data_IF_663610684467
#
_entry.id   IF_663610684467
#
_cell.length_a   1.000
_cell.length_b   1.000
_cell.length_c   1.000
_cell.angle_alpha   90.00
_cell.angle_beta   90.00
_cell.angle_gamma   90.00
#
_symmetry.space_group_name_H-M   'P 1'
#
loop_
_entity.id
_entity.type
_entity.pdbx_description
1 polymer ?
#
# COMPACT_ATOMS: atom_id res chain seq x y z
N UNK A 1 -16.77 23.62 24.47
CA UNK A 1 -14.99 22.57 23.89
C UNK A 1 -15.60 22.07 22.33
N UNK A 2 -15.01 22.38 21.46
CA UNK A 2 -14.85 21.88 20.08
C UNK A 2 -14.24 20.21 20.14
N UNK A 3 -15.11 19.37 20.13
CA UNK A 3 -14.40 18.05 19.96
C UNK A 3 -13.75 17.82 18.58
N UNK A 4 -12.56 17.36 18.88
CA UNK A 4 -11.90 17.11 17.24
C UNK A 4 -12.34 16.12 17.28
N UNK A 5 -12.19 15.36 16.25
CA UNK A 5 -12.39 14.11 15.58
C UNK A 5 -11.29 13.19 15.78
N UNK A 6 -11.37 12.16 15.91
CA UNK A 6 -10.23 11.44 16.00
C UNK A 6 -9.02 11.32 15.12
N UNK A 7 -9.59 10.66 13.87
CA UNK A 7 -8.43 11.09 12.78
C UNK A 7 -8.22 12.60 12.63
N UNK A 8 -8.64 13.62 12.70
CA UNK A 8 -7.99 14.73 12.40
C UNK A 8 -6.99 15.16 13.38
N UNK A 9 -7.23 14.49 14.87
CA UNK A 9 -6.50 14.47 15.94
C UNK A 9 -5.32 13.21 15.43
N UNK A 10 -5.06 12.39 15.27
CA UNK A 10 -3.90 11.46 14.76
C UNK A 10 -3.41 12.12 13.74
N UNK A 11 -3.44 13.02 12.71
CA UNK A 11 -3.10 13.30 11.54
C UNK A 11 -2.59 14.47 11.81
N UNK A 12 -2.44 15.77 13.30
CA UNK A 12 -2.07 16.37 13.61
C UNK A 12 -1.34 15.80 14.81
N UNK A 13 -1.16 14.89 14.87
CA UNK A 13 -0.11 14.71 16.30
C UNK A 13 0.62 13.94 15.38
N UNK A 14 0.54 12.93 13.89
CA UNK A 14 1.58 12.51 13.24
C UNK A 14 2.40 13.74 12.67
N UNK A 15 2.13 15.12 12.25
CA UNK A 15 2.72 15.82 11.62
C UNK A 15 3.57 16.58 12.89
N UNK A 16 3.59 16.46 14.17
CA UNK A 16 4.17 16.67 15.41
C UNK A 16 5.02 15.66 15.98
N UNK A 17 5.07 14.64 15.71
CA UNK A 17 5.68 13.38 16.23
C UNK A 17 6.69 13.59 15.04
N UNK A 18 7.33 11.88 15.30
CA UNK A 18 8.74 11.77 14.67
C UNK A 18 9.74 12.08 15.16
N UNK A 19 9.93 12.09 16.81
CA UNK A 19 11.34 12.67 17.19
C UNK A 19 11.34 11.39 18.49
N UNK A 20 12.50 11.49 18.95
CA UNK A 20 12.93 10.16 19.90
C UNK A 20 12.41 10.61 20.95
N UNK A 21 11.95 10.03 21.87
CA UNK A 21 11.67 10.21 23.48
C UNK A 21 13.05 10.42 23.91
N UNK A 22 13.54 10.89 25.06
CA UNK A 22 14.56 10.86 25.56
C UNK A 22 14.15 11.22 27.37
N UNK A 23 14.91 10.58 28.41
CA UNK A 23 15.40 10.63 29.68
C UNK A 23 16.08 11.92 30.01
N UNK A 24 15.82 12.54 30.67
CA UNK A 24 16.28 13.85 31.54
C UNK A 24 18.27 13.55 31.40
N UNK A 25 18.91 12.55 31.03
CA UNK A 25 20.41 11.92 30.66
C UNK A 25 20.66 11.91 29.61
N UNK A 26 19.82 12.67 28.55
CA UNK A 26 19.59 12.57 27.05
C UNK A 26 19.52 10.96 26.39
N UNK A 27 19.90 9.87 27.38
CA UNK A 27 19.14 8.66 26.75
C UNK A 27 17.85 8.08 25.78
N UNK A 28 18.09 7.39 24.98
CA UNK A 28 16.84 7.47 24.53
C UNK A 28 15.99 6.60 25.05
N UNK A 29 14.59 6.68 25.49
CA UNK A 29 13.59 5.91 25.90
C UNK A 29 12.39 5.26 25.02
N UNK A 30 12.31 5.66 23.68
CA UNK A 30 11.52 5.64 22.47
C UNK A 30 12.07 6.29 21.48
N UNK A 31 12.60 5.04 20.61
CA UNK A 31 13.14 5.45 19.06
C UNK A 31 12.16 6.45 18.48
N UNK A 32 12.14 7.16 17.85
CA UNK A 32 11.41 7.50 16.90
C UNK A 32 10.59 6.45 15.88
N UNK A 33 9.32 7.28 15.11
CA UNK A 33 8.77 6.47 14.25
C UNK A 33 9.47 5.64 13.23
N UNK A 34 9.38 4.47 13.14
CA UNK A 34 9.96 4.08 12.05
C UNK A 34 11.61 3.98 11.99
N UNK A 35 12.18 4.33 12.81
CA UNK A 35 13.61 4.76 13.17
C UNK A 35 13.74 3.10 14.12
N UNK A 36 13.38 1.91 13.75
CA UNK A 36 13.93 1.26 14.89
C UNK A 36 15.26 0.50 14.65
N UNK A 37 16.16 0.32 15.60
CA UNK A 37 17.29 -0.14 15.38
C UNK A 37 17.38 -1.91 15.82
N UNK A 38 15.93 -2.21 16.17
CA UNK A 38 16.00 -3.51 16.97
C UNK A 38 15.46 -4.37 15.52
N UNK A 39 16.01 -4.95 14.93
CA UNK A 39 16.45 -6.25 13.70
C UNK A 39 14.80 -6.95 14.12
N UNK A 40 13.56 -6.98 14.31
CA UNK A 40 12.58 -7.46 15.09
C UNK A 40 12.10 -8.75 14.35
N UNK A 41 12.69 -9.14 12.86
CA UNK A 41 12.19 -10.08 12.10
C UNK A 41 13.34 -10.93 11.17
N UNK A 42 13.73 -12.06 11.34
CA UNK A 42 14.82 -12.47 10.46
C UNK A 42 13.70 -12.71 9.27
N UNK A 43 14.58 -11.84 7.79
CA UNK A 43 13.98 -12.14 6.38
C UNK A 43 14.25 -13.31 6.05
N UNK A 44 13.52 -14.05 6.02
CA UNK A 44 13.40 -15.58 5.78
C UNK A 44 11.98 -15.67 4.87
N UNK A 45 11.24 -16.06 3.74
CA UNK A 45 10.75 -16.40 3.14
C UNK A 45 10.69 -17.99 3.38
N UNK A 46 9.12 -18.00 4.22
CA UNK A 46 9.00 -19.53 4.70
C UNK A 46 8.85 -20.47 3.07
N UNK A 47 8.37 -21.44 2.99
CA UNK A 47 8.88 -22.21 1.63
C UNK A 47 6.79 -22.45 1.84
N UNK A 48 6.66 -22.42 0.83
CA UNK A 48 4.64 -22.29 0.31
C UNK A 48 4.63 -22.80 -1.30
N UNK A 49 3.66 -23.43 -1.22
CA UNK A 49 3.03 -24.02 -2.75
C UNK A 49 1.99 -23.36 -3.17
N UNK A 50 2.10 -22.25 -2.67
CA UNK A 50 1.07 -21.12 -3.55
C UNK A 50 1.94 -19.87 -4.33
N UNK A 51 3.34 -20.15 -4.24
CA UNK A 51 4.18 -19.12 -4.77
C UNK A 51 4.11 -19.93 -6.26
N UNK A 52 4.01 -20.88 -6.45
CA UNK A 52 4.19 -21.56 -7.85
C UNK A 52 2.67 -21.87 -8.08
N UNK A 53 1.48 -21.36 -7.71
CA UNK A 53 0.38 -21.36 -8.26
C UNK A 53 0.36 -19.63 -9.24
N UNK A 54 -0.64 -20.36 -10.64
CA UNK A 54 -1.26 -18.85 -10.93
C UNK A 54 -1.96 -18.29 -10.38
N UNK A 55 -1.49 -16.82 -10.01
CA UNK A 55 -2.27 -15.78 -9.21
C UNK A 55 -3.16 -14.94 -9.68
N UNK A 56 -3.10 -14.99 -10.85
CA UNK A 56 -4.00 -14.42 -11.98
C UNK A 56 -4.17 -15.60 -13.52
N UNK A 57 -5.00 -15.49 -13.62
CA UNK A 57 -5.38 -16.20 -15.07
C UNK A 57 -6.76 -15.42 -15.91
N UNK A 58 -6.43 -15.49 -16.84
CA UNK A 58 -7.70 -14.68 -17.49
C UNK A 58 -7.86 -15.58 -18.94
N UNK A 59 -9.28 -15.93 -19.38
CA UNK A 59 -10.24 -16.70 -20.12
C UNK A 59 -9.98 -16.01 -21.30
N UNK A 60 -9.36 -16.65 -22.74
CA UNK A 60 -9.53 -15.93 -24.07
C UNK A 60 -10.79 -15.51 -24.35
N UNK A 61 -12.17 -15.83 -24.02
CA UNK A 61 -13.54 -15.03 -23.79
C UNK A 61 -12.99 -13.54 -23.56
N UNK A 62 -12.76 -13.28 -22.52
CA UNK A 62 -12.95 -12.43 -21.27
C UNK A 62 -11.71 -11.12 -22.64
N UNK A 63 -10.74 -11.67 -23.00
CA UNK A 63 -9.66 -11.20 -23.53
C UNK A 63 -10.24 -10.45 -25.24
N UNK A 64 -11.06 -11.69 -25.62
CA UNK A 64 -11.51 -10.92 -27.01
C UNK A 64 -13.10 -10.22 -26.71
N UNK A 65 -13.41 -10.10 -25.00
CA UNK A 65 -14.23 -8.89 -25.08
C UNK A 65 -13.49 -7.50 -24.89
N UNK A 66 -12.68 -7.85 -23.84
CA UNK A 66 -11.57 -6.26 -23.79
C UNK A 66 -11.29 -5.95 -24.85
N UNK A 67 -10.56 -6.58 -26.16
CA UNK A 67 -10.29 -5.88 -27.08
C UNK A 67 -11.36 -5.21 -28.24
N UNK A 68 -12.72 -6.12 -27.98
CA UNK A 68 -13.59 -5.71 -28.92
C UNK A 68 -14.03 -4.23 -28.16
N UNK A 69 -14.29 -4.19 -26.71
CA UNK A 69 -14.67 -2.88 -26.23
C UNK A 69 -13.56 -1.61 -26.30
N UNK A 70 -12.29 -2.20 -26.67
CA UNK A 70 -11.43 -0.95 -26.81
C UNK A 70 -10.76 -0.45 -28.05
N UNK A 71 -11.48 -1.51 -29.17
CA UNK A 71 -11.61 -1.03 -30.77
C UNK A 71 -13.26 0.10 -30.41
N UNK A 72 -13.84 -0.20 -29.88
CA UNK A 72 -15.04 0.98 -29.67
C UNK A 72 -14.74 2.14 -28.79
N UNK A 73 -13.56 2.37 -28.56
CA UNK A 73 -13.19 4.00 -27.91
C UNK A 73 -13.07 4.87 -28.81
N UNK A 74 -13.96 5.90 -28.73
CA UNK A 74 -13.76 6.86 -29.08
C UNK A 74 -12.14 7.82 -28.62
N UNK A 75 -11.49 9.06 -29.56
CA UNK A 75 -10.64 9.80 -29.30
C UNK A 75 -10.75 10.75 -28.21
N UNK A 76 -12.24 10.63 -27.67
CA UNK A 76 -12.46 11.72 -26.72
C UNK A 76 -13.36 10.96 -25.17
N UNK A 77 -12.92 9.52 -25.35
CA UNK A 77 -13.36 9.25 -24.31
C UNK A 77 -11.71 8.94 -23.30
N UNK A 78 -11.91 9.02 -22.02
CA UNK A 78 -11.12 9.03 -20.96
C UNK A 78 -10.71 7.75 -20.36
N UNK A 79 -10.03 6.73 -19.86
CA UNK A 79 -10.19 6.00 -18.81
C UNK A 79 -9.88 6.30 -17.61
N UNK A 80 -10.65 6.18 -16.71
CA UNK A 80 -10.82 6.56 -15.36
C UNK A 80 -10.25 5.42 -14.33
N UNK A 81 -10.49 3.91 -14.39
CA UNK A 81 -9.79 2.93 -13.62
C UNK A 81 -9.17 2.10 -14.85
N UNK A 82 -7.96 1.32 -15.09
CA UNK A 82 -7.76 0.18 -15.94
C UNK A 82 -7.86 -0.84 -14.93
N UNK A 83 -8.98 -1.95 -15.68
CA UNK A 83 -9.01 -3.29 -15.14
C UNK A 83 -7.95 -3.91 -15.07
N UNK A 84 -8.18 -5.11 -14.38
CA UNK A 84 -6.84 -5.96 -13.86
C UNK A 84 -6.90 -7.29 -15.48
N UNK A 85 -6.10 -6.40 -16.17
CA UNK A 85 -6.02 -7.37 -17.34
C UNK A 85 -5.10 -6.93 -17.81
N UNK A 86 -4.27 -8.24 -18.58
CA UNK A 86 -2.89 -8.09 -19.27
C UNK A 86 -2.70 -7.18 -20.14
N UNK A 87 -2.21 -5.96 -20.31
CA UNK A 87 -1.19 -5.37 -20.99
C UNK A 87 0.00 -5.81 -21.13
N UNK A 88 0.70 -6.74 -22.10
CA UNK A 88 1.83 -6.74 -22.41
C UNK A 88 1.78 -6.67 -23.84
#
# INVERSE_FOLDING_TARGET
MHVKDKSKSKNLHMLISGRPKRNRKGEIIKEAEFQKTTRNNQSKIPPDTKWFKATRVVTKQELQVYENCVQKLNPYNVLLEKGKIPFS
#
